data_IF_753616710738
#
_entry.id   IF_753616710738
#
_cell.length_a   1.000
_cell.length_b   1.000
_cell.length_c   1.000
_cell.angle_alpha   90.00
_cell.angle_beta   90.00
_cell.angle_gamma   90.00
#
_symmetry.space_group_name_H-M   'P 1'
#
loop_
_entity.id
_entity.type
_entity.pdbx_description
1 polymer ?
#
# COMPACT_ATOMS: atom_id res chain seq x y z
N UNK A 1 8.64 2.95 -2.57
CA UNK A 1 7.86 3.59 -3.19
C UNK A 1 7.58 4.93 -2.66
N UNK A 2 7.41 5.38 -1.64
CA UNK A 2 7.74 6.77 -1.26
C UNK A 2 8.53 7.62 -1.87
N UNK A 3 10.20 7.10 -1.39
CA UNK A 3 10.80 8.43 -2.27
C UNK A 3 10.92 8.56 -3.69
N UNK A 4 10.53 7.19 -4.08
CA UNK A 4 10.19 7.54 -6.13
C UNK A 4 8.77 8.32 -6.28
N UNK A 5 8.21 7.99 -5.63
CA UNK A 5 6.55 8.93 -5.93
C UNK A 5 6.59 10.18 -5.15
N UNK A 6 7.12 10.30 -4.07
CA UNK A 6 6.97 11.42 -2.92
C UNK A 6 5.34 11.78 -2.41
N UNK A 7 4.82 10.32 -2.36
CA UNK A 7 3.40 10.38 -1.83
C UNK A 7 3.81 9.78 -0.49
N UNK A 8 2.62 10.10 0.45
CA UNK A 8 2.19 9.73 1.63
C UNK A 8 1.64 8.85 1.65
N UNK A 9 1.34 8.14 3.08
CA UNK A 9 0.37 6.91 2.80
C UNK A 9 -0.84 7.42 3.57
N UNK A 10 -1.40 8.38 4.10
CA UNK A 10 -2.55 8.78 4.15
C UNK A 10 -3.10 9.50 3.59
N UNK A 11 -4.01 8.88 2.99
CA UNK A 11 -5.11 9.28 2.12
C UNK A 11 -7.08 9.58 2.68
N UNK A 12 -7.18 10.66 2.75
CA UNK A 12 -8.85 10.91 4.11
C UNK A 12 -9.97 10.21 3.52
N UNK A 13 -9.96 9.32 2.35
CA UNK A 13 -10.98 8.49 2.32
C UNK A 13 -10.30 7.12 1.39
N UNK A 14 -9.27 6.97 1.77
CA UNK A 14 -8.95 5.21 1.54
C UNK A 14 -7.85 5.03 3.06
N UNK A 15 -8.56 3.19 2.86
CA UNK A 15 -7.90 2.92 4.09
C UNK A 15 -6.83 2.52 4.09
N UNK A 16 -6.43 1.99 3.00
CA UNK A 16 -4.64 1.78 2.42
C UNK A 16 -3.85 3.03 2.01
N UNK A 17 -4.70 3.93 1.24
CA UNK A 17 -3.62 4.86 0.60
C UNK A 17 -2.71 4.62 -0.36
N UNK A 18 -2.06 5.36 -1.29
CA UNK A 18 -1.43 5.12 -2.50
C UNK A 18 -0.35 4.31 -2.45
N UNK A 19 0.40 4.68 -1.75
CA UNK A 19 2.22 3.89 -1.24
C UNK A 19 1.37 2.44 -0.93
N UNK A 20 0.75 1.84 -0.20
CA UNK A 20 0.57 0.65 0.52
C UNK A 20 -0.28 0.19 -1.19
N UNK A 21 -0.95 0.66 -2.32
CA UNK A 21 -2.05 0.26 -3.59
C UNK A 21 -0.69 0.12 -4.43
N UNK A 22 0.76 0.45 -4.52
CA UNK A 22 1.37 0.56 -5.22
C UNK A 22 1.81 -0.45 -4.52
N UNK A 23 2.80 -0.54 -3.33
CA UNK A 23 3.44 -1.87 -2.91
C UNK A 23 2.73 -3.15 -3.27
N UNK A 24 1.05 -3.26 -2.73
CA UNK A 24 0.83 -4.69 -2.86
C UNK A 24 1.23 -4.96 -4.39
N UNK A 25 0.64 -4.06 -5.37
CA UNK A 25 0.92 -4.61 -6.95
C UNK A 25 2.26 -4.44 -7.30
N UNK A 26 3.00 -4.21 -6.65
CA UNK A 26 4.78 -4.58 -7.12
C UNK A 26 4.95 -6.01 -6.46
N UNK A 27 4.72 -5.91 -5.20
CA UNK A 27 4.68 -7.48 -4.37
C UNK A 27 4.33 -8.46 -5.41
N UNK A 28 2.60 -8.36 -5.85
CA UNK A 28 2.32 -9.21 -6.63
C UNK A 28 2.85 -9.75 -8.13
N UNK A 29 3.19 -8.50 -8.95
CA UNK A 29 3.68 -8.79 -9.65
C UNK A 29 5.40 -9.85 -9.93
N UNK A 30 6.33 -9.65 -8.46
CA UNK A 30 7.18 -10.33 -8.22
C UNK A 30 7.14 -11.39 -8.06
N UNK A 31 5.71 -12.13 -7.70
CA UNK A 31 5.39 -13.14 -7.39
C UNK A 31 5.54 -13.45 -6.04
N UNK A 32 5.30 -12.41 -4.93
CA UNK A 32 5.27 -12.66 -3.59
C UNK A 32 3.46 -13.21 -3.33
N UNK A 33 4.05 -14.50 -1.87
CA UNK A 33 2.66 -15.06 -1.73
C UNK A 33 1.96 -14.00 -0.57
N UNK A 34 2.67 -13.55 0.24
CA UNK A 34 1.62 -12.85 1.18
C UNK A 34 0.47 -12.31 0.45
N UNK A 35 -0.27 -12.17 1.27
CA UNK A 35 -1.90 -11.16 1.04
C UNK A 35 -1.61 -10.01 1.05
N UNK A 36 -2.24 -9.14 0.03
CA UNK A 36 -2.25 -8.09 -0.09
C UNK A 36 -2.68 -7.09 1.42
N UNK A 37 -2.15 -5.97 1.49
CA UNK A 37 -2.23 -5.08 2.95
C UNK A 37 -4.07 -4.61 2.54
N UNK A 38 -4.48 -5.03 3.19
CA UNK A 38 -5.75 -4.45 3.05
C UNK A 38 -6.27 -2.73 3.63
N UNK A 39 -5.43 -2.33 4.63
CA UNK A 39 -5.34 -1.09 5.23
C UNK A 39 -4.27 -0.60 6.01
N UNK A 40 -3.87 0.61 5.97
CA UNK A 40 -2.79 1.11 6.71
C UNK A 40 -2.26 0.71 7.84
N UNK A 41 -3.72 1.02 8.80
CA UNK A 41 -4.03 1.12 9.87
C UNK A 41 -4.74 0.05 10.74
N UNK A 42 -4.66 -0.55 11.60
CA UNK A 42 -5.37 -1.63 11.86
C UNK A 42 -6.47 -1.07 12.70
N UNK A 43 -7.98 -1.17 12.14
CA UNK A 43 -9.15 -1.53 12.94
C UNK A 43 -9.43 -1.84 14.17
N UNK A 44 -8.99 -1.07 14.93
CA UNK A 44 -9.24 -1.37 16.65
C UNK A 44 -10.67 -1.26 16.88
#
# INVERSE_FOLDING_TARGET
VHALTHLQDKEDSNPRGPVVEYTNIILKEMGHAAPPRIAYEFSN
#
